data_IF_898064018818
#
_entry.id   IF_898064018818
#
_cell.length_a   1.000
_cell.length_b   1.000
_cell.length_c   1.000
_cell.angle_alpha   90.00
_cell.angle_beta   90.00
_cell.angle_gamma   90.00
#
_symmetry.space_group_name_H-M   'P 1'
#
loop_
_entity.id
_entity.type
_entity.pdbx_description
1 polymer ?
#
# COMPACT_ATOMS: atom_id res chain seq x y z
N UNK A 1 -10.06 0.92 -16.54
CA UNK A 1 -8.41 1.05 -16.26
C UNK A 1 -7.84 2.63 -16.00
N UNK A 2 -7.88 3.32 -17.04
CA UNK A 2 -7.79 4.89 -16.53
C UNK A 2 -8.04 5.25 -15.51
N UNK A 3 -9.30 5.26 -15.26
CA UNK A 3 -9.78 5.72 -13.86
C UNK A 3 -9.26 5.09 -12.29
N UNK A 4 -9.24 4.10 -12.53
CA UNK A 4 -8.79 3.05 -11.46
C UNK A 4 -7.45 3.19 -10.92
N UNK A 5 -6.74 3.45 -12.01
CA UNK A 5 -5.00 4.16 -11.36
C UNK A 5 -5.32 5.24 -11.12
N UNK A 6 -5.91 6.45 -11.86
CA UNK A 6 -6.10 7.92 -11.38
C UNK A 6 -6.45 7.97 -10.50
N UNK A 7 -7.50 7.08 -10.21
CA UNK A 7 -7.98 7.24 -8.54
C UNK A 7 -7.09 7.05 -7.42
N UNK A 8 -6.61 5.95 -7.81
CA UNK A 8 -5.56 5.09 -7.00
C UNK A 8 -3.98 6.21 -6.32
N UNK A 9 -3.85 6.95 -8.10
CA UNK A 9 -2.49 7.70 -7.67
C UNK A 9 -3.42 9.34 -6.63
N UNK A 10 -4.43 9.74 -7.14
CA UNK A 10 -5.01 10.90 -6.65
C UNK A 10 -5.03 10.58 -4.79
N UNK A 11 -5.73 9.24 -5.03
CA UNK A 11 -5.89 8.88 -3.36
C UNK A 11 -4.11 8.69 -2.70
N UNK A 12 -3.50 8.26 -3.22
CA UNK A 12 -1.81 8.23 -3.06
C UNK A 12 -1.26 9.58 -2.57
N UNK A 13 -1.63 10.42 -3.57
CA UNK A 13 -1.44 12.10 -3.37
C UNK A 13 -1.96 12.82 -1.74
N UNK A 14 -2.93 12.15 -2.12
CA UNK A 14 -4.08 13.08 -0.42
C UNK A 14 -3.22 12.24 0.50
N UNK A 15 -3.30 11.34 0.68
CA UNK A 15 -2.34 10.54 1.30
C UNK A 15 -1.09 10.80 2.19
N UNK A 16 -0.61 11.44 1.50
CA UNK A 16 1.54 11.41 1.02
C UNK A 16 1.84 10.50 1.46
N UNK A 17 0.96 8.79 0.48
CA UNK A 17 1.64 7.96 0.39
C UNK A 17 2.17 7.84 -0.55
N UNK A 18 2.33 8.18 -1.92
CA UNK A 18 2.91 7.81 -3.24
C UNK A 18 4.04 6.97 -3.41
N UNK A 19 3.65 6.04 -3.82
CA UNK A 19 4.30 4.74 -4.44
C UNK A 19 4.51 4.42 -6.16
N UNK A 20 5.48 5.18 -6.44
CA UNK A 20 4.95 5.24 -8.42
C UNK A 20 4.95 3.55 -8.75
N UNK A 21 5.52 2.81 -8.07
CA UNK A 21 5.32 1.13 -8.72
C UNK A 21 3.85 0.69 -7.95
N UNK A 22 3.01 1.19 -6.99
CA UNK A 22 1.37 0.85 -6.55
C UNK A 22 0.86 1.12 -7.73
N UNK A 23 0.52 1.89 -8.18
CA UNK A 23 0.18 2.84 -9.32
C UNK A 23 -0.54 1.80 -10.70
N UNK A 24 0.44 0.86 -10.54
CA UNK A 24 0.28 -0.26 -11.50
C UNK A 24 -0.28 -1.97 -10.80
N UNK A 25 -0.86 -1.73 -9.59
CA UNK A 25 -1.71 -2.52 -8.86
C UNK A 25 -2.78 -2.42 -9.36
N UNK A 26 -3.65 -1.52 -9.57
CA UNK A 26 -4.94 -1.49 -9.92
C UNK A 26 -5.41 -2.57 -11.65
N UNK A 27 -4.25 -2.14 -12.36
CA UNK A 27 -3.82 -2.56 -13.79
C UNK A 27 -4.06 -4.07 -13.70
N UNK A 28 -3.11 -4.76 -12.82
CA UNK A 28 -2.80 -5.63 -12.54
C UNK A 28 -4.01 -6.52 -11.86
N UNK A 29 -4.83 -6.07 -11.37
CA UNK A 29 -5.78 -6.56 -10.69
C UNK A 29 -7.32 -6.85 -11.71
N UNK A 30 -7.35 -5.45 -12.88
CA UNK A 30 -8.35 -5.59 -13.16
C UNK A 30 -8.36 -6.76 -14.80
N UNK A 31 -6.53 -6.60 -15.21
CA UNK A 31 -6.46 -7.65 -16.26
C UNK A 31 -6.44 -9.16 -15.59
N UNK A 32 -6.09 -9.31 -14.14
CA UNK A 32 -6.10 -10.99 -14.09
C UNK A 32 -7.39 -10.81 -13.54
N UNK A 33 -8.44 -10.58 -13.78
CA UNK A 33 -9.80 -10.74 -13.40
C UNK A 33 -10.14 -11.35 -11.77
N UNK A 34 -9.32 -10.82 -11.13
CA UNK A 34 -9.64 -11.17 -9.48
C UNK A 34 -11.42 -10.62 -9.12
N UNK A 35 -11.06 -11.99 -8.26
CA UNK A 35 -12.63 -11.31 -7.20
C UNK A 35 -12.34 -10.35 -6.70
N UNK A 36 -13.58 -9.90 -5.50
CA UNK A 36 -13.25 -8.66 -4.60
C UNK A 36 -12.96 -9.48 -3.16
N UNK A 37 -12.38 -10.77 -2.73
CA UNK A 37 -12.35 -11.27 -2.11
C UNK A 37 -10.33 -10.82 -2.46
N UNK A 38 -9.95 -10.66 -3.75
CA UNK A 38 -8.72 -10.64 -3.41
C UNK A 38 -7.99 -9.42 -2.61
N UNK A 39 -9.07 -8.17 -2.54
CA UNK A 39 -8.52 -7.23 -1.94
C UNK A 39 -8.20 -7.44 -0.39
N UNK A 40 -9.21 -8.18 0.19
CA UNK A 40 -8.96 -8.48 1.80
C UNK A 40 -7.87 -9.52 2.03
N UNK A 41 -7.56 -10.55 0.71
CA UNK A 41 -6.73 -11.52 0.75
C UNK A 41 -6.37 -12.14 -0.56
N UNK A 42 -5.04 -11.18 -0.81
CA UNK A 42 -3.86 -11.24 0.07
C UNK A 42 -3.74 -9.56 0.05
N UNK A 43 -3.88 -9.04 -0.22
CA UNK A 43 -3.42 -7.22 -0.90
C UNK A 43 -3.82 -6.61 0.77
N UNK A 44 -5.20 -6.22 1.80
CA UNK A 44 -4.72 -5.77 2.82
C UNK A 44 -3.95 -6.81 4.02
N UNK A 45 -4.30 -7.81 4.12
CA UNK A 45 -3.61 -8.78 4.88
C UNK A 45 -2.14 -8.44 4.74
N UNK A 46 -1.68 -8.68 3.17
CA UNK A 46 -0.04 -8.62 3.37
C UNK A 46 0.52 -7.32 3.47
N UNK A 47 -0.22 -6.10 3.18
CA UNK A 47 0.26 -4.74 3.12
C UNK A 47 0.16 -4.49 5.05
N UNK A 48 -0.89 -5.26 5.81
CA UNK A 48 -0.80 -5.02 7.14
C UNK A 48 0.53 -5.51 7.96
N UNK A 49 0.97 -6.78 7.29
CA UNK A 49 1.83 -7.80 7.89
C UNK A 49 3.33 -7.03 7.31
N UNK A 50 3.39 -7.07 6.81
CA UNK A 50 4.54 -5.40 5.99
C UNK A 50 4.78 -4.34 6.99
N UNK A 51 3.62 -3.55 7.12
CA UNK A 51 3.21 -2.49 8.34
C UNK A 51 3.81 -2.95 9.42
N UNK A 52 3.32 -3.94 10.20
CA UNK A 52 3.60 -4.29 11.55
C UNK A 52 4.81 -5.15 11.59
N UNK A 53 5.89 -5.57 10.51
CA UNK A 53 7.26 -5.94 10.81
C UNK A 53 7.69 -4.60 10.36
N UNK A 54 7.60 -3.56 9.65
CA UNK A 54 8.44 -2.56 9.64
C UNK A 54 8.62 -1.60 10.85
N UNK A 55 7.16 -1.49 11.60
CA UNK A 55 6.80 -0.94 13.22
C UNK A 55 8.02 -1.55 13.83
N UNK A 56 7.87 -3.09 14.05
CA UNK A 56 8.67 -3.68 15.10
C UNK A 56 10.32 -3.86 14.95
N UNK A 57 10.63 -3.86 13.95
CA UNK A 57 11.84 -3.79 12.92
C UNK A 57 12.77 -2.49 13.06
N UNK A 58 11.81 -1.35 12.76
CA UNK A 58 12.68 0.18 12.86
C UNK A 58 12.75 0.71 14.07
N UNK A 59 11.69 0.43 14.98
CA UNK A 59 11.67 1.16 16.45
C UNK A 59 12.46 -0.26 17.31
N UNK A 60 12.64 -1.20 17.33
CA UNK A 60 13.78 -2.42 17.90
C UNK A 60 15.37 -1.44 18.09
N UNK A 61 15.64 -0.20 17.17
CA UNK A 61 16.85 0.31 17.09
C UNK A 61 16.52 1.30 18.01
N UNK A 62 17.20 1.89 18.96
CA UNK A 62 17.18 2.64 19.98
C UNK A 62 17.86 4.40 19.34
N UNK A 63 18.25 4.30 18.45
CA UNK A 63 18.71 5.36 17.72
C UNK A 63 17.78 5.61 16.14
N UNK A 64 16.40 5.03 15.90
CA UNK A 64 15.73 5.71 14.92
C UNK A 64 14.14 5.33 15.41
N UNK A 65 13.44 6.16 14.85
CA UNK A 65 11.93 6.10 15.74
C UNK A 65 11.10 6.67 13.97
N UNK A 66 10.76 5.06 13.72
CA UNK A 66 9.41 5.05 12.51
C UNK A 66 8.48 4.76 13.24
N UNK A 67 7.06 4.78 12.41
CA UNK A 67 7.23 6.11 11.06
C UNK A 67 8.11 7.24 11.35
N UNK A 68 7.63 7.88 10.31
CA UNK A 68 8.51 9.61 10.26
C UNK A 68 7.11 10.40 10.40
N UNK A 69 6.49 9.73 9.52
CA UNK A 69 4.78 10.25 9.47
C UNK A 69 3.92 8.92 9.23
N UNK A 70 2.62 9.92 10.06
CA UNK A 70 1.59 8.71 9.61
C UNK A 70 0.88 9.00 7.78
N UNK A 71 0.94 10.54 7.45
CA UNK A 71 -0.22 11.13 6.52
C UNK A 71 0.66 12.25 5.68
#
# INVERSE_FOLDING_TARGET
MALAVGLAIAMMMLTKTTHPPAGADPLVVMLGTFSWSYLFSPVLIGSTIIVIFALLINNMRSNRNYPTFWI
#
